data_IF_794731863964
#
_entry.id   IF_794731863964
#
_cell.length_a   1.000
_cell.length_b   1.000
_cell.length_c   1.000
_cell.angle_alpha   90.00
_cell.angle_beta   90.00
_cell.angle_gamma   90.00
#
_symmetry.space_group_name_H-M   'P 1'
#
loop_
_entity.id
_entity.type
_entity.pdbx_description
1 polymer ?
#
# COMPACT_ATOMS: atom_id res chain seq x y z
N UNK A 1 20.97 -8.54 -33.30
CA UNK A 1 20.21 -7.47 -32.46
C UNK A 1 19.93 -6.54 -33.67
N UNK A 2 18.31 -6.56 -33.93
CA UNK A 2 18.14 -5.33 -35.16
C UNK A 2 18.10 -4.24 -35.05
N UNK A 3 18.99 -3.30 -34.86
CA UNK A 3 19.62 -2.14 -34.03
C UNK A 3 18.59 -0.84 -34.35
N UNK A 4 17.85 -0.92 -35.60
CA UNK A 4 16.87 0.42 -35.88
C UNK A 4 15.77 -0.49 -36.61
N UNK A 5 14.45 -0.22 -35.63
CA UNK A 5 13.05 -0.68 -36.03
C UNK A 5 12.40 0.69 -37.05
N UNK A 6 13.12 0.73 -38.10
CA UNK A 6 12.97 1.17 -39.80
C UNK A 6 11.41 1.40 -40.06
N UNK A 7 10.75 0.86 -39.89
CA UNK A 7 9.69 0.82 -39.96
C UNK A 7 8.06 1.50 -39.27
N UNK A 8 8.71 2.06 -38.28
CA UNK A 8 7.91 2.89 -36.99
C UNK A 8 7.66 4.07 -37.63
N UNK A 9 8.84 4.49 -37.97
CA UNK A 9 8.55 6.60 -38.36
C UNK A 9 7.81 6.14 -40.05
N UNK A 10 7.57 5.32 -40.58
CA UNK A 10 7.10 5.07 -41.60
C UNK A 10 5.31 5.01 -41.57
N UNK A 11 4.56 4.53 -39.93
CA UNK A 11 3.42 4.55 -39.97
C UNK A 11 2.57 6.35 -39.50
N UNK A 12 1.55 6.01 -40.19
CA UNK A 12 1.27 7.38 -39.62
C UNK A 12 1.20 8.02 -38.12
N UNK A 13 0.96 8.98 -38.14
CA UNK A 13 1.62 9.85 -36.48
C UNK A 13 0.52 9.68 -35.84
N UNK A 14 -0.85 8.96 -36.01
CA UNK A 14 -2.06 8.89 -35.21
C UNK A 14 -1.15 7.41 -34.83
N UNK A 15 -0.84 6.59 -35.41
CA UNK A 15 -0.42 5.12 -34.67
C UNK A 15 0.83 5.27 -33.68
N UNK A 16 1.37 5.81 -34.02
CA UNK A 16 2.87 6.34 -33.74
C UNK A 16 2.67 7.19 -32.40
N UNK A 17 1.55 7.79 -32.47
CA UNK A 17 1.05 8.37 -31.18
C UNK A 17 0.84 7.69 -29.87
N UNK A 18 0.09 7.10 -30.21
CA UNK A 18 -0.84 5.69 -29.72
C UNK A 18 0.24 4.45 -28.96
N UNK A 19 0.98 4.25 -30.32
CA UNK A 19 2.02 3.29 -29.81
C UNK A 19 2.65 4.14 -28.49
N UNK A 20 3.53 4.96 -28.78
CA UNK A 20 4.22 5.88 -27.51
C UNK A 20 3.06 6.12 -26.14
N UNK A 21 1.74 6.62 -26.41
CA UNK A 21 0.54 6.67 -25.27
C UNK A 21 0.51 5.09 -24.34
N UNK A 22 0.87 4.24 -25.09
CA UNK A 22 0.50 2.88 -24.46
C UNK A 22 1.74 1.99 -24.19
N UNK A 23 2.96 2.66 -24.52
CA UNK A 23 4.19 2.17 -23.85
C UNK A 23 4.66 3.38 -22.68
N UNK A 24 3.72 4.15 -21.97
CA UNK A 24 3.96 5.04 -21.07
C UNK A 24 3.96 3.75 -20.02
N UNK A 25 4.25 3.84 -18.68
CA UNK A 25 4.67 2.87 -17.35
C UNK A 25 3.40 3.63 -16.78
N UNK A 26 2.92 2.36 -15.93
CA UNK A 26 2.01 2.58 -14.67
C UNK A 26 2.69 2.56 -13.41
N UNK A 27 2.92 3.80 -13.08
CA UNK A 27 3.84 3.75 -11.86
C UNK A 27 2.87 4.20 -10.67
N UNK A 28 3.72 3.89 -9.43
CA UNK A 28 3.43 4.03 -8.00
C UNK A 28 4.03 5.29 -7.23
N UNK A 29 3.21 6.46 -7.83
CA UNK A 29 3.77 7.66 -6.86
C UNK A 29 3.88 8.27 -5.77
N UNK A 30 4.83 7.90 -4.86
CA UNK A 30 4.97 8.35 -3.52
C UNK A 30 4.80 10.04 -3.34
N UNK A 31 3.60 10.33 -2.55
CA UNK A 31 3.91 11.77 -2.37
C UNK A 31 3.61 12.25 -0.66
N UNK A 32 4.52 11.41 -0.14
CA UNK A 32 5.49 11.11 1.00
C UNK A 32 6.23 10.32 1.57
N UNK A 33 7.54 10.84 2.40
CA UNK A 33 8.53 9.71 1.96
C UNK A 33 8.56 9.25 3.57
N UNK A 34 9.03 7.56 3.15
CA UNK A 34 9.18 6.87 4.61
C UNK A 34 10.12 7.77 5.31
N UNK A 35 9.76 8.16 6.27
CA UNK A 35 10.79 8.72 7.74
C UNK A 35 11.81 7.73 8.01
N UNK A 36 12.46 6.40 6.90
CA UNK A 36 12.81 5.03 7.77
C UNK A 36 14.19 5.94 8.21
N UNK A 37 14.71 5.41 9.66
CA UNK A 37 16.56 5.55 10.01
C UNK A 37 17.25 4.91 8.67
N UNK A 38 18.56 5.15 8.38
CA UNK A 38 19.45 5.29 7.51
C UNK A 38 19.89 3.92 7.46
N UNK A 39 19.15 2.75 7.90
CA UNK A 39 19.43 1.01 8.50
C UNK A 39 19.30 0.23 7.45
N UNK A 40 18.25 0.23 6.19
CA UNK A 40 18.25 -0.01 5.11
C UNK A 40 18.57 0.34 3.70
N UNK A 41 18.80 -0.48 2.73
CA UNK A 41 19.02 -0.03 1.45
C UNK A 41 17.96 0.86 1.08
N UNK A 42 18.23 1.87 0.24
CA UNK A 42 17.56 3.22 1.07
C UNK A 42 16.46 3.34 -0.08
N UNK A 43 14.85 3.06 0.34
CA UNK A 43 13.64 3.20 0.21
C UNK A 43 13.96 4.65 -0.74
N UNK A 44 14.61 5.76 -0.23
CA UNK A 44 15.08 6.80 -1.39
C UNK A 44 15.33 6.69 -2.70
N UNK A 45 16.23 5.46 -2.91
CA UNK A 45 16.35 5.26 -4.21
C UNK A 45 15.05 5.19 -5.69
N UNK A 46 14.66 4.00 -4.96
CA UNK A 46 13.13 3.83 -5.64
C UNK A 46 11.66 4.93 -5.89
N UNK A 47 11.81 6.19 -4.76
CA UNK A 47 11.00 7.13 -5.00
C UNK A 47 11.71 7.68 -5.53
N UNK A 48 13.04 8.45 -5.60
CA UNK A 48 13.78 9.04 -6.61
C UNK A 48 14.24 8.71 -7.61
N UNK A 49 13.68 7.89 -8.12
CA UNK A 49 13.53 7.44 -9.64
C UNK A 49 12.60 7.09 -10.48
N UNK A 50 11.47 6.60 -9.83
CA UNK A 50 9.71 6.54 -9.99
C UNK A 50 9.70 8.22 -10.23
N UNK A 51 9.95 9.08 -9.33
CA UNK A 51 9.51 10.82 -9.54
C UNK A 51 10.04 10.99 -10.69
N UNK A 52 10.96 10.62 -11.28
CA UNK A 52 11.75 11.21 -12.66
C UNK A 52 10.85 10.95 -14.39
N UNK A 53 10.79 11.76 -14.98
CA UNK A 53 10.24 11.40 -16.40
C UNK A 53 10.51 9.69 -17.04
N UNK A 54 9.54 9.55 -17.52
CA UNK A 54 9.57 8.11 -17.71
C UNK A 54 11.14 7.67 -18.67
N UNK A 55 11.64 6.62 -18.96
CA UNK A 55 12.61 5.99 -19.51
C UNK A 55 12.57 6.47 -21.07
N UNK A 56 10.78 6.11 -21.50
CA UNK A 56 10.54 6.75 -22.86
C UNK A 56 10.58 8.17 -23.42
N UNK A 57 10.37 9.05 -22.59
CA UNK A 57 10.88 10.54 -22.77
C UNK A 57 11.79 10.79 -23.29
N UNK A 58 12.69 9.63 -23.02
CA UNK A 58 14.49 9.75 -23.45
C UNK A 58 14.67 9.44 -24.74
N UNK A 59 13.58 8.46 -25.43
CA UNK A 59 13.82 7.81 -26.49
C UNK A 59 13.96 8.59 -28.12
N UNK A 60 13.07 9.40 -28.00
CA UNK A 60 12.96 10.48 -29.08
C UNK A 60 12.03 11.39 -28.36
N UNK A 61 11.95 12.89 -29.75
CA UNK A 61 11.18 14.59 -30.02
C UNK A 61 9.69 13.67 -29.40
N UNK A 62 9.43 13.10 -30.46
CA UNK A 62 7.91 12.42 -30.44
C UNK A 62 7.54 12.19 -29.02
N UNK A 63 8.28 10.78 -28.44
CA UNK A 63 7.88 10.33 -27.35
C UNK A 63 8.13 10.95 -26.14
N UNK A 64 8.86 11.60 -25.51
CA UNK A 64 8.80 12.68 -25.10
C UNK A 64 7.77 14.03 -25.13
N UNK A 65 7.51 14.76 -26.47
CA UNK A 65 6.07 15.18 -26.44
C UNK A 65 4.65 14.80 -26.28
N UNK A 66 4.69 12.78 -26.14
CA UNK A 66 3.45 12.31 -25.71
C UNK A 66 3.92 12.26 -23.96
N UNK A 67 5.02 12.17 -23.43
CA UNK A 67 5.32 12.07 -22.21
C UNK A 67 5.31 12.72 -21.46
N UNK A 68 5.22 14.54 -22.15
CA UNK A 68 4.74 15.51 -21.51
C UNK A 68 3.80 16.42 -21.48
N UNK A 69 2.92 15.51 -22.84
CA UNK A 69 1.73 16.25 -23.20
C UNK A 69 0.35 16.39 -21.59
N UNK A 70 1.13 15.07 -20.94
CA UNK A 70 -0.28 14.99 -20.03
C UNK A 70 0.33 14.90 -18.66
N UNK A 71 1.76 14.92 -18.45
CA UNK A 71 2.73 15.07 -17.37
C UNK A 71 1.99 16.13 -16.03
N UNK A 72 2.09 15.98 -14.94
CA UNK A 72 1.69 17.24 -14.36
C UNK A 72 3.13 16.56 -13.24
N UNK A 73 3.74 18.36 -12.95
CA UNK A 73 4.68 18.22 -12.20
C UNK A 73 4.55 19.35 -11.06
N UNK A 74 5.53 19.46 -10.04
CA UNK A 74 5.17 19.85 -8.79
C UNK A 74 4.50 21.50 -8.62
N UNK A 75 5.24 21.91 -10.12
CA UNK A 75 4.66 23.57 -10.42
C UNK A 75 3.12 23.38 -10.81
N UNK A 76 2.78 21.98 -11.44
CA UNK A 76 1.33 22.46 -12.24
C UNK A 76 0.61 22.09 -10.78
N UNK A 77 0.60 21.06 -9.60
CA UNK A 77 -0.14 20.79 -8.60
C UNK A 77 -0.22 21.63 -7.20
N UNK A 78 0.89 22.28 -6.80
CA UNK A 78 1.13 23.12 -5.84
C UNK A 78 2.35 23.90 -6.00
N UNK A 79 2.08 24.91 -6.87
CA UNK A 79 3.10 25.98 -7.32
C UNK A 79 3.94 26.64 -6.41
N UNK A 80 3.08 26.91 -4.80
CA UNK A 80 3.70 27.79 -3.32
C UNK A 80 4.64 26.21 -2.95
N UNK A 81 4.57 25.03 -3.26
CA UNK A 81 5.76 24.39 -2.38
C UNK A 81 6.95 23.60 -2.75
N UNK A 82 7.07 24.75 -2.32
CA UNK A 82 8.74 24.34 -3.16
C UNK A 82 9.73 23.01 -2.36
N UNK A 83 9.60 22.57 -1.87
CA UNK A 83 9.70 21.15 -0.80
C UNK A 83 9.66 20.14 -1.78
N UNK A 84 8.40 19.68 -2.44
CA UNK A 84 8.16 18.44 -3.49
C UNK A 84 9.24 18.59 -4.34
N UNK A 85 10.25 17.98 -4.35
CA UNK A 85 11.30 17.96 -5.33
C UNK A 85 11.49 17.64 -7.14
N UNK A 86 12.09 16.74 -6.96
CA UNK A 86 11.45 15.92 -8.43
C UNK A 86 10.14 15.32 -8.80
N UNK A 87 9.07 15.64 -9.36
CA UNK A 87 7.93 15.30 -9.17
C UNK A 87 6.89 15.20 -10.38
N UNK A 88 6.87 13.73 -11.07
CA UNK A 88 6.16 13.46 -12.31
C UNK A 88 5.47 12.67 -11.87
N UNK A 89 3.61 13.15 -12.40
CA UNK A 89 2.97 12.21 -11.82
C UNK A 89 2.07 12.78 -13.52
N UNK A 90 1.83 10.99 -14.35
CA UNK A 90 0.97 11.18 -15.72
C UNK A 90 -0.70 10.29 -14.77
N UNK A 91 -1.84 11.67 -14.86
CA UNK A 91 -3.31 11.35 -14.59
C UNK A 91 -3.35 10.11 -15.45
N UNK A 92 -4.29 9.18 -14.89
CA UNK A 92 -4.91 8.21 -14.83
C UNK A 92 -4.16 7.05 -15.44
N UNK A 93 -3.04 7.38 -15.32
CA UNK A 93 -1.82 5.94 -15.21
C UNK A 93 -1.27 5.64 -13.99
N UNK A 94 -1.04 6.47 -13.34
CA UNK A 94 -0.40 6.57 -12.16
C UNK A 94 -0.89 6.11 -10.76
N UNK A 95 -1.18 5.53 -9.95
CA UNK A 95 -1.13 5.47 -8.79
C UNK A 95 -0.10 6.42 -7.52
N UNK A 96 -1.13 7.03 -7.09
CA UNK A 96 -1.04 8.03 -5.51
C UNK A 96 -0.52 7.31 -4.69
N UNK A 97 0.20 7.02 -3.64
CA UNK A 97 0.75 6.66 -2.68
C UNK A 97 0.83 7.08 -1.45
N UNK A 98 0.65 7.10 -0.27
CA UNK A 98 1.24 7.67 0.91
C UNK A 98 1.59 6.67 1.84
N UNK A 99 2.55 7.38 2.50
CA UNK A 99 3.28 5.84 3.83
C UNK A 99 2.79 6.66 5.26
N UNK A 100 2.69 7.57 5.27
CA UNK A 100 1.70 8.29 6.70
C UNK A 100 0.35 9.32 6.29
N UNK A 101 -0.61 8.55 6.21
CA UNK A 101 -1.79 9.76 6.01
C UNK A 101 -2.09 10.57 7.35
N UNK A 102 -1.54 10.60 8.28
CA UNK A 102 -1.58 10.96 9.95
C UNK A 102 -0.90 12.64 9.96
N UNK A 103 0.12 12.31 8.91
CA UNK A 103 0.88 13.30 8.55
C UNK A 103 0.59 14.49 7.87
N UNK A 104 -0.08 14.00 7.15
CA UNK A 104 -1.19 15.26 6.00
C UNK A 104 -1.76 16.60 7.13
N UNK A 105 -1.99 15.87 8.18
CA UNK A 105 -2.90 16.93 9.34
C UNK A 105 -1.48 18.05 9.70
N UNK A 106 -0.20 17.80 10.46
CA UNK A 106 1.10 18.09 10.78
C UNK A 106 1.99 18.79 9.79
N UNK A 107 1.29 19.87 9.55
CA UNK A 107 1.89 20.44 8.75
C UNK A 107 3.11 21.24 9.22
N UNK A 108 3.51 21.02 10.51
CA UNK A 108 4.18 22.29 11.46
C UNK A 108 5.70 21.69 11.42
N UNK A 109 6.41 20.66 11.35
CA UNK A 109 7.49 20.18 11.82
C UNK A 109 8.55 19.68 11.20
N UNK A 110 8.76 18.79 9.49
CA UNK A 110 9.70 18.33 9.12
C UNK A 110 9.53 18.95 7.55
N UNK A 111 10.86 18.97 7.02
CA UNK A 111 11.05 19.35 5.37
C UNK A 111 10.23 18.30 4.62
N UNK A 112 9.56 17.73 4.42
CA UNK A 112 9.29 17.04 3.88
C UNK A 112 7.82 17.58 3.30
N UNK A 113 7.65 18.44 1.72
CA UNK A 113 6.83 19.54 1.54
C UNK A 113 5.21 19.27 1.55
N UNK A 114 4.89 18.90 2.87
CA UNK A 114 3.29 18.41 2.38
C UNK A 114 2.09 18.82 1.52
N UNK A 115 1.54 18.42 0.53
CA UNK A 115 0.44 18.64 -0.46
C UNK A 115 -0.61 19.38 0.20
N UNK A 116 -1.30 20.62 0.16
CA UNK A 116 -2.59 21.25 0.35
C UNK A 116 -3.60 19.96 0.40
N UNK A 117 -4.42 19.70 1.25
CA UNK A 117 -5.84 19.00 1.42
C UNK A 117 -6.27 19.08 -0.29
N UNK A 118 -6.45 20.03 -0.87
CA UNK A 118 -7.12 20.32 -2.29
C UNK A 118 -6.12 19.65 -3.40
N UNK A 119 -4.99 20.12 -3.01
CA UNK A 119 -4.53 19.37 -3.79
C UNK A 119 -3.96 17.95 -4.03
N UNK A 120 -4.31 16.98 -2.46
CA UNK A 120 -4.35 15.50 -2.39
C UNK A 120 -5.95 15.21 -2.99
N UNK A 121 -6.84 15.93 -2.77
CA UNK A 121 -8.15 15.64 -3.54
C UNK A 121 -8.11 15.69 -5.02
N UNK A 122 -7.26 16.54 -6.12
CA UNK A 122 -7.43 17.07 -7.25
C UNK A 122 -6.14 15.51 -7.47
N UNK A 123 -5.41 15.28 -7.14
CA UNK A 123 -4.36 13.73 -7.55
C UNK A 123 -5.32 12.70 -7.69
N UNK A 124 -6.13 12.54 -6.13
CA UNK A 124 -7.18 11.42 -5.99
C UNK A 124 -7.87 11.43 -7.24
N UNK A 125 -8.57 12.16 -7.66
CA UNK A 125 -9.18 12.72 -9.24
C UNK A 125 -8.82 11.86 -10.40
N UNK A 126 -7.32 12.29 -10.17
CA UNK A 126 -6.62 12.22 -11.28
C UNK A 126 -6.02 11.13 -11.19
N UNK A 127 -5.64 10.53 -10.80
CA UNK A 127 -5.12 9.14 -10.23
C UNK A 127 -6.01 7.89 -10.78
N UNK A 128 -4.63 6.98 -11.38
CA UNK A 128 -5.30 5.50 -11.82
C UNK A 128 -6.07 5.34 -10.51
N UNK A 129 -5.55 5.22 -9.16
CA UNK A 129 -6.37 4.73 -8.27
C UNK A 129 -5.27 5.14 -6.87
N UNK A 130 -5.29 4.69 -5.53
CA UNK A 130 -4.92 5.86 -4.61
C UNK A 130 -4.58 4.15 -3.73
N UNK A 131 -3.40 4.40 -2.94
CA UNK A 131 -2.14 3.38 -1.95
C UNK A 131 -1.96 4.17 -0.57
N UNK A 132 -2.40 3.27 0.48
CA UNK A 132 -1.84 4.15 1.85
C UNK A 132 -0.68 2.85 1.86
N UNK A 133 0.23 2.68 2.60
CA UNK A 133 1.20 2.16 3.50
C UNK A 133 0.49 1.61 4.73
N UNK A 134 0.60 0.60 4.83
CA UNK A 134 -0.18 -0.09 6.18
C UNK A 134 1.09 -0.50 7.63
N UNK A 135 1.73 0.46 8.13
CA UNK A 135 2.95 0.51 8.49
C UNK A 135 3.27 -0.33 10.12
N UNK A 136 1.84 -0.55 10.77
CA UNK A 136 1.96 -1.08 11.96
C UNK A 136 1.52 -2.26 11.70
N UNK A 137 0.89 -3.15 10.88
CA UNK A 137 0.82 -4.35 10.93
C UNK A 137 2.12 -5.37 10.50
N UNK A 138 3.38 -5.21 11.31
CA UNK A 138 4.34 -6.31 10.87
C UNK A 138 3.43 -7.72 11.22
N UNK A 139 3.54 -8.36 9.97
CA UNK A 139 2.87 -9.45 9.27
C UNK A 139 3.08 -10.85 10.64
N UNK A 140 4.45 -10.32 11.23
CA UNK A 140 5.53 -11.59 11.76
C UNK A 140 5.46 -10.83 13.65
N UNK A 141 5.22 -10.11 14.13
CA UNK A 141 5.88 -9.66 15.59
C UNK A 141 5.21 -8.79 16.08
N UNK A 142 4.26 -8.10 16.33
CA UNK A 142 3.42 -7.57 17.40
C UNK A 142 2.37 -8.20 17.72
N UNK A 143 2.50 -8.53 19.37
CA UNK A 143 1.39 -9.10 20.00
C UNK A 143 0.22 -8.08 19.81
N UNK A 144 -1.25 -8.27 20.00
CA UNK A 144 -2.12 -7.61 19.63
C UNK A 144 -2.61 -6.28 20.54
N UNK A 145 -1.73 -6.29 21.70
CA UNK A 145 -2.30 -5.56 22.67
C UNK A 145 -1.79 -3.85 22.04
N UNK A 146 -0.81 -3.80 21.40
CA UNK A 146 -0.63 -2.22 21.39
C UNK A 146 -1.35 -1.10 20.07
N UNK A 147 -2.43 -1.48 19.55
CA UNK A 147 -3.34 -1.43 18.26
C UNK A 147 -3.69 -0.10 18.55
N UNK A 148 -3.86 0.07 19.97
CA UNK A 148 -4.55 1.27 19.64
C UNK A 148 -3.78 2.92 19.56
N UNK A 149 -3.00 2.20 19.05
CA UNK A 149 -1.58 3.75 18.44
C UNK A 149 -1.34 3.62 16.91
N UNK A 150 -2.39 2.54 16.13
CA UNK A 150 -2.11 2.50 15.04
C UNK A 150 -2.48 3.54 14.14
N UNK A 151 -2.04 4.30 14.34
CA UNK A 151 -2.41 5.67 13.08
C UNK A 151 -2.67 5.54 11.85
N UNK A 152 -2.01 4.79 11.39
CA UNK A 152 -2.30 4.67 9.76
C UNK A 152 -3.76 3.73 9.24
N UNK A 153 -4.32 3.19 10.22
CA UNK A 153 -5.45 2.52 9.96
C UNK A 153 -6.78 4.19 10.11
N UNK A 154 -5.86 4.69 11.12
CA UNK A 154 -7.00 5.81 11.84
C UNK A 154 -7.13 6.65 10.89
N UNK A 155 -6.08 7.11 10.26
CA UNK A 155 -6.05 8.26 9.32
C UNK A 155 -6.06 7.88 7.22
N UNK A 156 -6.33 6.38 7.41
CA UNK A 156 -6.94 6.12 5.71
C UNK A 156 -8.54 7.21 5.56
N UNK A 157 -9.20 7.28 6.59
CA UNK A 157 -10.08 8.13 6.11
C UNK A 157 -9.97 9.96 6.30
N UNK A 158 -9.00 10.20 6.82
CA UNK A 158 -8.44 11.49 6.88
C UNK A 158 -7.83 11.95 5.62
N UNK A 159 -7.61 11.12 4.99
CA UNK A 159 -6.73 11.54 3.14
C UNK A 159 -8.21 11.97 2.65
N UNK A 160 -9.12 11.71 3.00
CA UNK A 160 -10.61 11.78 1.92
C UNK A 160 -10.67 11.17 1.01
N UNK A 161 -10.13 9.80 0.24
CA UNK A 161 -9.70 9.00 -0.39
C UNK A 161 -10.80 7.83 -0.50
N UNK A 162 -11.53 7.53 -1.36
CA UNK A 162 -12.06 6.31 -1.60
C UNK A 162 -11.61 5.00 -1.81
N UNK A 163 -11.94 4.49 -1.33
CA UNK A 163 -10.94 2.80 -1.21
C UNK A 163 -9.66 2.78 -2.05
N UNK A 164 -9.07 3.13 -0.84
CA UNK A 164 -7.13 2.98 -1.39
C UNK A 164 -7.11 1.59 -1.16
N UNK A 165 -6.11 1.23 -2.27
CA UNK A 165 -5.38 -0.17 -1.71
C UNK A 165 -4.40 -0.02 -0.22
N UNK A 166 -4.64 -1.48 0.34
CA UNK A 166 -3.76 -0.85 1.47
C UNK A 166 -2.29 -1.77 1.55
N UNK A 167 -1.63 -1.72 1.43
CA UNK A 167 0.09 -2.18 1.16
C UNK A 167 0.57 -2.76 2.49
N UNK A 168 0.10 -3.82 2.38
CA UNK A 168 0.40 -4.97 4.12
C UNK A 168 1.99 -4.85 4.45
N UNK A 169 2.77 -4.93 2.86
CA UNK A 169 4.41 -5.15 3.48
C UNK A 169 4.91 -4.52 2.02
N UNK A 170 6.45 -3.87 2.84
CA UNK A 170 7.38 -3.55 1.27
C UNK A 170 8.91 -4.32 1.48
N UNK A 171 8.86 -4.96 0.21
CA UNK A 171 9.89 -5.76 -0.49
C UNK A 171 10.61 -5.32 -0.96
N UNK A 172 12.01 -4.62 -0.65
CA UNK A 172 13.25 -3.82 -1.35
C UNK A 172 13.65 -5.63 -1.87
N UNK A 173 14.09 -5.20 -3.60
CA UNK A 173 14.41 -6.37 -3.90
C UNK A 173 16.29 -5.59 -4.71
N UNK A 174 17.35 -6.35 -4.55
CA UNK A 174 18.39 -5.52 -5.35
C UNK A 174 18.55 -6.45 -6.38
N UNK A 175 18.54 -5.59 -7.69
CA UNK A 175 18.78 -6.06 -8.98
C UNK A 175 19.75 -5.01 -9.58
N UNK A 176 20.20 -5.55 -10.82
CA UNK A 176 20.90 -4.65 -12.02
C UNK A 176 20.09 -4.46 -12.36
N UNK A 177 20.03 -3.27 -13.07
CA UNK A 177 19.12 -2.78 -14.54
C UNK A 177 18.76 -3.82 -15.30
N UNK A 178 19.60 -4.40 -15.59
CA UNK A 178 19.77 -5.50 -16.73
C UNK A 178 18.95 -6.89 -15.98
N UNK A 179 18.94 -7.18 -15.28
CA UNK A 179 18.03 -7.98 -14.41
C UNK A 179 16.63 -7.51 -14.43
N UNK A 180 16.33 -6.44 -14.49
CA UNK A 180 15.31 -6.26 -13.99
C UNK A 180 14.64 -5.47 -15.04
N UNK A 181 14.91 -5.55 -15.97
CA UNK A 181 14.78 -5.08 -17.57
C UNK A 181 14.30 -6.74 -18.24
N UNK A 182 14.98 -8.00 -17.99
CA UNK A 182 14.97 -9.05 -18.39
C UNK A 182 13.86 -9.53 -17.86
N UNK A 183 13.69 -9.35 -16.24
CA UNK A 183 12.65 -10.26 -15.17
C UNK A 183 10.98 -9.52 -15.92
N UNK A 184 11.48 -7.76 -16.69
CA UNK A 184 9.92 -7.48 -16.58
C UNK A 184 9.32 -7.53 -16.01
N UNK A 185 9.41 -7.53 -14.58
CA UNK A 185 8.48 -7.40 -13.24
C UNK A 185 8.56 -6.18 -12.73
N UNK A 186 9.36 -5.20 -13.42
CA UNK A 186 9.09 -3.44 -12.66
C UNK A 186 9.21 -2.80 -14.22
N UNK A 187 7.74 -2.66 -14.98
CA UNK A 187 8.18 -2.43 -16.14
C UNK A 187 8.71 -2.94 -17.40
N UNK A 188 8.59 -2.42 -18.71
CA UNK A 188 9.37 -2.57 -19.71
C UNK A 188 10.74 -2.16 -19.61
N UNK A 189 11.31 -0.74 -18.92
CA UNK A 189 12.30 -0.37 -19.36
C UNK A 189 13.10 -0.42 -17.88
N UNK A 190 12.21 -0.86 -16.76
CA UNK A 190 12.56 -0.59 -15.19
C UNK A 190 12.04 0.83 -14.81
N UNK A 191 11.30 1.74 -15.65
CA UNK A 191 10.44 2.49 -14.97
C UNK A 191 9.34 2.96 -14.02
N UNK A 192 9.02 1.47 -13.47
CA UNK A 192 8.14 1.01 -12.74
C UNK A 192 8.99 0.19 -11.60
N UNK A 193 9.66 1.40 -10.65
CA UNK A 193 10.57 0.86 -9.57
C UNK A 193 9.86 0.34 -8.33
N UNK A 194 8.30 0.65 -8.52
CA UNK A 194 7.49 0.57 -7.37
C UNK A 194 6.40 -0.18 -7.86
N UNK A 195 6.00 -2.04 -7.62
CA UNK A 195 4.93 -2.18 -7.70
C UNK A 195 3.77 -2.90 -6.67
N UNK A 196 2.47 -2.75 -6.94
CA UNK A 196 1.56 -3.54 -5.83
C UNK A 196 1.33 -4.46 -6.25
N UNK A 197 1.49 -5.45 -5.91
CA UNK A 197 0.94 -6.79 -6.25
C UNK A 197 -0.18 -7.45 -5.15
N UNK A 198 -0.94 -8.33 -6.00
CA UNK A 198 -2.22 -9.41 -4.93
C UNK A 198 -1.07 -10.23 -4.55
N UNK A 199 -0.94 -10.21 -2.92
CA UNK A 199 -0.74 -11.09 -1.68
C UNK A 199 -0.77 -12.43 -2.20
N UNK A 200 -1.89 -12.68 -3.09
CA UNK A 200 -2.48 -14.26 -3.37
C UNK A 200 -2.06 -14.83 -4.55
N UNK A 201 -1.10 -13.73 -5.23
CA UNK A 201 -0.60 -14.55 -6.71
C UNK A 201 0.37 -14.71 -6.22
N UNK A 202 0.40 -16.62 -6.15
CA UNK A 202 1.90 -17.34 -5.68
C UNK A 202 2.93 -17.44 -7.17
N UNK A 203 2.30 -17.33 -8.04
CA UNK A 203 3.52 -17.38 -9.26
C UNK A 203 3.90 -15.78 -9.89
N UNK A 204 3.25 -14.68 -9.21
CA UNK A 204 4.01 -13.52 -9.56
C UNK A 204 5.23 -13.88 -8.11
N UNK A 205 4.55 -13.88 -7.38
CA UNK A 205 5.67 -13.92 -5.89
C UNK A 205 6.61 -14.93 -6.36
N UNK A 206 6.86 -15.92 -6.84
CA UNK A 206 7.98 -16.75 -7.06
C UNK A 206 8.91 -15.59 -8.11
N UNK A 207 7.82 -15.09 -8.98
CA UNK A 207 9.04 -14.70 -10.21
C UNK A 207 9.37 -13.38 -9.74
N UNK A 208 9.44 -13.05 -7.97
CA UNK A 208 10.59 -12.11 -7.72
C UNK A 208 10.54 -12.51 -6.65
N UNK A 209 10.75 -14.04 -6.39
CA UNK A 209 11.64 -14.50 -5.84
C UNK A 209 12.94 -15.13 -6.88
N UNK A 210 12.41 -15.61 -7.84
CA UNK A 210 13.78 -16.38 -8.70
C UNK A 210 14.77 -14.49 -9.14
N UNK A 211 14.01 -13.26 -9.21
CA UNK A 211 14.89 -12.58 -9.98
C UNK A 211 16.17 -12.45 -8.60
N UNK A 212 15.33 -12.04 -6.83
CA UNK A 212 16.43 -12.25 -5.80
C UNK A 212 17.29 -13.20 -6.36
N UNK A 213 16.73 -14.23 -6.10
CA UNK A 213 18.27 -15.58 -6.50
C UNK A 213 18.48 -15.44 -7.39
N UNK A 214 18.71 -15.23 -8.24
CA UNK A 214 19.41 -14.83 -9.53
C UNK A 214 20.36 -13.83 -9.71
N UNK A 215 19.39 -12.72 -8.86
CA UNK A 215 20.88 -11.53 -9.06
C UNK A 215 21.98 -11.72 -8.44
N UNK A 216 22.37 -12.62 -7.61
CA UNK A 216 23.93 -12.49 -7.55
C UNK A 216 24.16 -11.26 -6.10
N UNK A 217 23.26 -10.95 -6.72
CA UNK A 217 23.67 -9.19 -4.89
C UNK A 217 23.00 -10.28 -3.85
N UNK A 218 23.46 -9.15 -2.48
CA UNK A 218 22.94 -9.23 -1.33
C UNK A 218 21.47 -8.67 -0.74
N UNK A 219 20.83 -9.79 -0.30
CA UNK A 219 18.80 -9.25 0.20
C UNK A 219 19.44 -9.07 1.57
N UNK A 220 18.38 -7.92 1.93
CA UNK A 220 18.27 -7.72 2.72
C UNK A 220 17.77 -8.97 3.39
N UNK A 221 18.05 -8.82 5.15
CA UNK A 221 17.57 -9.88 5.57
C UNK A 221 15.59 -9.95 5.79
N UNK A 222 14.99 -9.16 6.05
CA UNK A 222 13.43 -8.96 5.93
C UNK A 222 13.39 -9.67 4.60
N UNK A 223 13.60 -8.82 3.19
CA UNK A 223 13.79 -9.41 2.18
C UNK A 223 13.54 -11.24 2.12
N UNK A 224 14.77 -11.20 2.22
CA UNK A 224 15.27 -13.05 2.57
C UNK A 224 14.58 -13.73 3.59
N UNK A 225 14.03 -13.58 4.60
CA UNK A 225 12.87 -13.59 5.64
C UNK A 225 11.41 -14.03 5.10
N UNK A 226 11.14 -13.20 4.65
CA UNK A 226 9.84 -13.00 4.01
C UNK A 226 9.50 -14.19 2.53
N UNK A 227 10.77 -13.63 1.86
CA UNK A 227 10.48 -15.31 0.81
C UNK A 227 10.74 -16.61 1.45
N UNK A 228 11.32 -17.01 2.29
CA UNK A 228 11.78 -18.15 3.03
C UNK A 228 10.04 -18.69 4.05
N UNK A 229 9.45 -17.54 4.02
CA UNK A 229 8.66 -17.96 5.02
C UNK A 229 7.07 -17.99 3.91
N UNK A 230 7.14 -17.28 3.10
CA UNK A 230 5.94 -16.97 2.22
C UNK A 230 5.91 -17.83 0.59
N UNK A 231 6.99 -17.94 0.45
CA UNK A 231 7.45 -18.23 -1.24
C UNK A 231 7.93 -19.40 -1.47
N UNK A 232 8.22 -20.22 -2.49
CA UNK A 232 9.05 -20.97 -2.79
C UNK A 232 8.88 -22.45 -2.29
N UNK A 233 7.49 -22.84 -1.80
CA UNK A 233 7.00 -24.07 -1.29
C UNK A 233 5.51 -24.13 -1.23
N UNK A 234 4.67 -25.38 -1.59
CA UNK A 234 3.01 -25.25 -1.08
C UNK A 234 2.93 -25.09 0.23
N UNK A 235 3.57 -24.98 1.40
CA UNK A 235 3.65 -24.87 2.55
C UNK A 235 3.48 -23.46 2.69
N UNK A 236 4.94 -22.07 2.04
CA UNK A 236 4.56 -20.86 2.16
C UNK A 236 3.71 -19.98 1.05
N UNK A 237 2.82 -20.89 0.45
CA UNK A 237 1.43 -20.21 -0.13
C UNK A 237 0.92 -20.67 0.39
N UNK A 238 0.31 -21.68 1.32
CA UNK A 238 -0.20 -21.70 1.84
C UNK A 238 -0.53 -20.78 3.12
N UNK A 239 0.65 -20.42 3.95
CA UNK A 239 0.79 -19.78 4.68
C UNK A 239 0.76 -18.27 5.14
N UNK A 240 1.44 -17.39 3.61
CA UNK A 240 0.50 -16.69 3.02
C UNK A 240 -0.98 -16.17 2.64
N UNK A 241 -1.21 -17.27 1.98
CA UNK A 241 -2.70 -17.14 2.40
C UNK A 241 -3.42 -16.99 3.50
N UNK A 242 -2.67 -17.57 4.78
CA UNK A 242 -3.59 -17.91 5.75
C UNK A 242 -3.05 -16.12 6.38
N UNK A 243 -2.20 -15.77 6.36
CA UNK A 243 -1.62 -14.55 6.93
C UNK A 243 -2.36 -13.38 6.31
N UNK A 244 -2.71 -13.37 4.72
CA UNK A 244 -3.37 -12.18 4.25
C UNK A 244 -4.94 -12.27 4.87
N UNK A 245 -5.95 -13.48 4.68
CA UNK A 245 -6.71 -13.66 5.56
C UNK A 245 -6.69 -13.35 6.42
N UNK A 246 -6.03 -13.52 7.61
CA UNK A 246 -6.14 -13.20 9.25
C UNK A 246 -5.91 -11.68 9.56
N UNK A 247 -5.11 -11.08 8.65
CA UNK A 247 -4.62 -9.48 8.21
C UNK A 247 -5.92 -9.13 7.96
N UNK A 248 -6.78 -9.54 6.85
CA UNK A 248 -7.83 -9.13 6.07
C UNK A 248 -9.01 -9.04 7.64
N UNK A 249 -9.37 -10.05 8.26
CA UNK A 249 -9.98 -10.31 9.46
C UNK A 249 -9.46 -9.25 11.05
N UNK A 250 -8.47 -8.94 11.24
CA UNK A 250 -8.04 -8.25 11.62
C UNK A 250 -8.43 -6.69 11.43
N UNK A 251 -7.77 -6.60 10.44
CA UNK A 251 -7.80 -5.07 10.12
C UNK A 251 -9.47 -4.43 9.42
N UNK A 252 -10.51 -5.23 9.19
CA UNK A 252 -12.26 -4.98 9.68
C UNK A 252 -12.69 -5.33 10.64
N UNK A 253 -11.69 -6.12 12.19
CA UNK A 253 -12.27 -6.27 13.09
C UNK A 253 -11.57 -4.70 13.93
N UNK A 254 -10.55 -3.99 13.88
CA UNK A 254 -10.44 -2.95 14.11
C UNK A 254 -10.94 -1.92 13.64
N UNK A 255 -11.06 -1.63 12.35
CA UNK A 255 -11.70 -0.32 11.77
C UNK A 255 -13.51 -1.06 12.56
N UNK A 256 -14.33 -1.99 12.67
CA UNK A 256 -15.11 -2.21 13.29
C UNK A 256 -15.20 -1.18 14.90
N UNK A 257 -14.27 -1.92 15.49
CA UNK A 257 -14.10 -1.37 16.94
C UNK A 257 -13.80 0.50 16.96
N UNK A 258 -13.35 0.89 15.75
CA UNK A 258 -13.10 2.36 16.33
C UNK A 258 -14.85 2.85 16.10
N UNK A 259 -15.71 2.05 14.84
CA UNK A 259 -17.18 2.53 14.82
C UNK A 259 -17.56 2.32 16.06
N UNK A 260 -17.42 1.30 16.88
CA UNK A 260 -18.47 0.90 17.90
C UNK A 260 -17.96 1.78 18.93
N UNK A 261 -16.99 1.79 18.89
CA UNK A 261 -16.35 3.48 19.75
C UNK A 261 -17.39 4.45 20.36
N UNK A 262 -17.36 4.83 19.10
CA UNK A 262 -17.67 5.85 18.52
C UNK A 262 -19.67 5.78 18.87
N UNK A 263 -19.98 4.86 18.53
CA UNK A 263 -21.33 4.02 18.41
C UNK A 263 -21.88 4.12 20.22
N UNK A 264 -21.26 3.38 20.50
CA UNK A 264 -20.73 3.51 22.31
C UNK A 264 -20.96 4.76 22.97
N UNK A 265 -19.93 5.84 22.56
CA UNK A 265 -20.00 7.47 22.96
C UNK A 265 -21.38 8.06 22.58
N UNK A 266 -22.29 7.72 21.91
CA UNK A 266 -23.54 8.31 21.47
C UNK A 266 -24.66 7.35 22.05
N UNK A 267 -24.76 6.62 22.99
CA UNK A 267 -25.52 5.55 23.91
C UNK A 267 -26.16 4.34 22.69
N UNK A 268 -25.48 4.11 21.73
CA UNK A 268 -25.55 3.42 20.16
C UNK A 268 -27.16 3.49 19.93
N UNK A 269 -27.52 4.85 19.98
CA UNK A 269 -28.93 5.12 19.57
C UNK A 269 -29.23 4.94 18.00
N UNK A 270 -30.10 4.39 17.53
CA UNK A 270 -30.64 3.76 16.22
C UNK A 270 -29.68 2.29 15.73
N UNK A 271 -28.81 1.83 16.68
CA UNK A 271 -28.41 0.54 16.97
C UNK A 271 -28.96 -0.16 17.75
N UNK A 272 -29.81 -1.52 16.47
CA UNK A 272 -30.44 -2.27 17.19
C UNK A 272 -29.32 -3.95 17.63
N UNK A 273 -29.82 -3.68 19.46
CA UNK A 273 -29.37 -4.90 19.93
C UNK A 273 -27.63 -4.78 20.22
N UNK A 274 -26.61 -3.61 20.52
CA UNK A 274 -25.32 -3.42 20.43
C UNK A 274 -24.72 -4.22 21.59
N UNK A 275 -25.50 -4.93 22.41
CA UNK A 275 -25.09 -6.30 23.40
C UNK A 275 -24.32 -7.15 22.11
N UNK A 276 -25.02 -8.00 20.84
CA UNK A 276 -24.60 -8.54 20.13
C UNK A 276 -23.79 -8.40 19.07
N UNK A 277 -23.45 -7.52 18.75
CA UNK A 277 -22.22 -6.79 18.07
C UNK A 277 -20.87 -6.99 18.10
N UNK A 278 -20.72 -8.48 19.00
CA UNK A 278 -19.40 -8.70 19.18
C UNK A 278 -19.82 -10.23 19.76
N UNK A 279 -19.04 -11.42 18.81
CA UNK A 279 -19.14 -12.84 19.54
C UNK A 279 -17.93 -13.07 20.16
N UNK A 280 -18.02 -14.53 20.66
CA UNK A 280 -16.77 -14.82 21.78
C UNK A 280 -16.04 -15.63 20.44
N UNK A 281 -14.69 -16.01 20.53
CA UNK A 281 -14.06 -16.39 19.59
C UNK A 281 -14.26 -17.97 19.86
N UNK A 282 -13.94 -18.82 18.90
CA UNK A 282 -14.56 -20.53 19.67
C UNK A 282 -13.05 -20.84 20.48
N UNK A 283 -12.08 -20.02 20.30
CA UNK A 283 -11.26 -20.67 21.10
C UNK A 283 -11.49 -21.11 22.71
N UNK A 284 -12.72 -20.74 22.91
CA UNK A 284 -13.26 -21.18 24.34
C UNK A 284 -13.49 -22.04 24.37
N UNK A 285 -13.11 -23.26 25.23
CA UNK A 285 -13.03 -23.96 25.95
C UNK A 285 -14.25 -25.38 26.31
N UNK A 286 -15.92 -24.33 25.76
CA UNK A 286 -16.83 -24.74 25.94
C UNK A 286 -17.00 -24.80 27.64
N UNK A 287 -16.51 -23.62 28.46
CA UNK A 287 -17.02 -22.69 29.72
C UNK A 287 -17.64 -21.85 29.29
N UNK A 288 -18.73 -21.67 28.99
CA UNK A 288 -19.78 -20.66 28.32
C UNK A 288 -20.19 -19.33 29.50
N UNK A 289 -19.25 -18.55 29.50
CA UNK A 289 -20.07 -17.42 30.17
C UNK A 289 -19.79 -16.12 29.07
N UNK A 290 -20.94 -15.83 28.27
CA UNK A 290 -20.91 -14.67 27.32
C UNK A 290 -19.82 -13.94 27.98
N UNK A 291 -19.07 -13.10 26.70
CA UNK A 291 -17.57 -12.00 27.72
C UNK A 291 -18.87 -11.25 28.02
N UNK A 292 -18.82 -10.73 29.49
CA UNK A 292 -19.52 -9.26 30.01
C UNK A 292 -18.70 -8.49 29.30
N UNK A 293 -18.82 -8.01 28.63
CA UNK A 293 -18.50 -6.39 27.46
C UNK A 293 -17.83 -5.37 29.14
N UNK A 294 -18.37 -4.79 29.47
CA UNK A 294 -18.01 -4.44 30.86
C UNK A 294 -17.42 -4.89 32.01
N UNK A 295 -17.24 -6.08 31.96
CA UNK A 295 -16.18 -7.39 33.21
C UNK A 295 -15.25 -7.76 33.33
N UNK A 296 -14.87 -7.99 31.46
CA UNK A 296 -13.47 -8.59 31.42
C UNK A 296 -12.21 -7.95 31.66
N UNK A 297 -11.70 -7.92 32.79
CA UNK A 297 -10.63 -7.11 33.14
C UNK A 297 -10.00 -7.98 34.02
N UNK A 298 -9.69 -9.33 33.37
CA UNK A 298 -8.49 -10.22 33.59
C UNK A 298 -7.09 -9.78 33.06
N UNK A 299 -5.85 -9.57 33.69
CA UNK A 299 -4.16 -9.63 34.08
C UNK A 299 -4.33 -8.99 32.90
N UNK A 300 -3.79 -7.98 33.37
CA UNK A 300 -3.05 -6.54 32.74
C UNK A 300 -3.89 -5.53 31.39
N UNK A 301 -4.16 -4.67 32.12
CA UNK A 301 -4.23 -3.13 31.92
C UNK A 301 -5.59 -2.81 30.75
N UNK A 302 -6.53 -3.79 30.80
CA UNK A 302 -8.18 -3.54 29.83
C UNK A 302 -8.63 -2.36 30.30
N UNK A 303 -8.25 -0.97 29.82
CA UNK A 303 -9.26 -0.08 30.45
C UNK A 303 -10.69 -0.22 30.72
N UNK A 304 -11.49 -0.11 31.77
CA UNK A 304 -12.93 -0.09 32.10
C UNK A 304 -13.53 0.18 30.98
N UNK A 305 -14.48 -0.58 30.53
CA UNK A 305 -15.20 -0.20 28.94
C UNK A 305 -14.77 -1.05 27.93
N UNK A 306 -13.68 -1.46 27.87
CA UNK A 306 -13.07 -1.77 26.47
C UNK A 306 -12.71 -3.44 26.14
N UNK A 307 -12.68 -3.72 25.02
CA UNK A 307 -13.04 -5.13 24.54
C UNK A 307 -11.62 -5.66 24.08
N UNK A 308 -11.78 -7.25 24.69
CA UNK A 308 -10.56 -7.85 24.46
C UNK A 308 -10.28 -8.36 23.22
N UNK A 309 -9.88 -7.84 21.93
CA UNK A 309 -10.01 -8.17 20.37
C UNK A 309 -9.01 -9.46 20.45
N UNK A 310 -8.58 -10.09 21.30
CA UNK A 310 -8.16 -11.61 21.27
C UNK A 310 -9.19 -12.95 21.20
N UNK A 311 -10.20 -12.33 22.36
CA UNK A 311 -11.35 -13.02 22.68
C UNK A 311 -12.68 -12.85 22.02
N UNK A 312 -12.79 -11.70 20.61
CA UNK A 312 -14.06 -12.05 20.17
C UNK A 312 -13.83 -11.54 19.24
N UNK A 313 -14.57 -11.88 17.85
CA UNK A 313 -14.82 -11.67 16.73
C UNK A 313 -16.51 -10.93 16.43
N UNK A 314 -16.09 -9.99 15.32
CA UNK A 314 -17.31 -9.26 14.97
C UNK A 314 -18.57 -10.03 14.56
N UNK A 315 -19.32 -9.87 15.28
CA UNK A 315 -20.96 -10.69 14.49
C UNK A 315 -21.45 -10.17 13.46
N UNK A 316 -20.78 -11.23 12.32
CA UNK A 316 -21.12 -10.37 10.75
C UNK A 316 -22.75 -10.74 10.33
N UNK A 317 -23.39 -11.28 11.03
CA UNK A 317 -24.52 -11.31 10.91
C UNK A 317 -25.46 -10.45 11.56
N UNK A 318 -25.12 -9.65 12.55
CA UNK A 318 -25.80 -8.14 13.28
C UNK A 318 -25.50 -7.33 12.10
N UNK A 319 -27.03 -6.20 11.51
CA UNK A 319 -27.63 -5.50 10.68
C UNK A 319 -26.27 -4.45 10.66
N UNK A 320 -26.06 -3.85 11.85
CA UNK A 320 -25.04 -2.67 11.80
C UNK A 320 -23.32 -3.50 11.67
N UNK A 321 -23.16 -4.59 12.01
CA UNK A 321 -22.13 -4.86 11.36
C UNK A 321 -21.97 -4.91 9.98
N UNK A 322 -22.72 -5.58 9.31
CA UNK A 322 -23.00 -6.00 8.05
C UNK A 322 -22.98 -4.39 7.29
N UNK A 323 -23.90 -3.74 7.55
CA UNK A 323 -24.01 -2.38 7.04
C UNK A 323 -22.61 -1.84 6.96
N UNK A 324 -21.42 -1.47 8.09
CA UNK A 324 -20.76 -1.16 8.70
C UNK A 324 -19.59 -1.76 7.29
N UNK A 325 -19.17 -2.74 7.34
CA UNK A 325 -18.55 -3.34 6.76
C UNK A 325 -18.72 -3.67 5.28
N UNK A 326 -19.95 -3.54 5.23
CA UNK A 326 -20.60 -3.07 3.59
C UNK A 326 -20.12 -1.41 3.27
N UNK A 327 -20.05 -0.59 4.13
CA UNK A 327 -19.63 0.50 3.90
C UNK A 327 -18.01 0.71 4.00
N UNK A 328 -17.11 -0.21 4.48
CA UNK A 328 -15.82 -0.16 4.50
C UNK A 328 -14.93 -0.58 3.35
N UNK A 329 -14.58 0.13 2.70
CA UNK A 329 -14.23 0.34 0.91
C UNK A 329 -13.23 -1.15 1.54
N UNK A 330 -13.08 -2.01 0.13
CA UNK A 330 -12.44 -2.92 -0.05
C UNK A 330 -11.36 -3.02 0.77
N UNK A 331 -11.10 -3.99 1.73
CA UNK A 331 -9.60 -4.12 2.27
C UNK A 331 -8.90 -4.94 0.83
N UNK A 332 -8.35 -4.36 0.27
CA UNK A 332 -7.73 -5.11 -1.20
C UNK A 332 -6.16 -5.00 -0.63
N UNK A 333 -5.77 -6.04 0.05
CA UNK A 333 -3.93 -5.73 0.55
C UNK A 333 -3.14 -6.05 -0.76
N UNK A 334 -2.30 -5.03 -0.55
CA UNK A 334 -0.87 -5.05 -1.40
C UNK A 334 0.17 -5.40 -1.01
N UNK A 335 0.67 -6.54 -1.80
CA UNK A 335 2.48 -6.16 -1.41
C UNK A 335 3.17 -5.00 -2.52
N UNK A 336 3.49 -4.36 -1.98
CA UNK A 336 4.95 -3.43 -2.38
C UNK A 336 6.03 -3.94 -2.80
N UNK A 337 6.67 -4.09 -4.34
CA UNK A 337 7.67 -4.72 -4.40
C UNK A 337 8.45 -3.03 -5.35
N UNK A 338 9.86 -3.17 -3.90
CA UNK A 338 10.55 -2.23 -4.08
C UNK A 338 12.02 -2.72 -4.99
N UNK A 339 12.25 -1.65 -6.51
CA UNK A 339 13.74 -2.16 -7.27
C UNK A 339 14.64 -1.27 -6.22
N UNK A 340 15.51 -2.07 -5.62
CA UNK A 340 16.78 -1.08 -5.44
C UNK A 340 18.32 -1.58 -6.32
N UNK A 341 18.41 -0.16 -7.02
CA UNK A 341 19.45 -0.65 -8.09
C UNK A 341 20.93 -1.01 -7.13
N UNK A 342 21.92 -1.46 -8.18
CA UNK A 342 22.90 -2.01 -7.42
C UNK A 342 23.90 -0.68 -6.54
N UNK A 343 23.31 0.20 -7.26
CA UNK A 343 24.31 1.64 -6.21
C UNK A 343 23.88 2.12 -5.40
N UNK A 344 22.80 1.47 -4.54
CA UNK A 344 21.98 1.49 -3.67
C UNK A 344 23.36 0.55 -2.34
#
# INVERSE_FOLDING_TARGET
>A
MATEFTLFVRLPAELRTMIWELCLPSRVVEINHPHWPKLHCGSNWASRHNSLPPAIAHVSSEARGVAEKLALTNKDLDPGNSLLGRFWFQPLKDTIMMYRPDFVLFQEANNDGGLSLQSLKDLEKLARGTAIYFDQTYMWYYPREDWDECHSIQSAPVTGWDDPLLIMYAIPIHATTAQVIASQLFGNFGDECIKLSDPLDSQLMERYRQLCLQSGLPQSASTTDFFHMCAGSPEGVSDMSKMVHTWIGDSKTHELRKRWKAAKANDFIGIPWPENIWVGSDLDDGTSDRPDMDTYGGALAVPPGSIDMNKVRPNEMHPWVRETLASISSFTPRLMFQWCGADC
#
